data_IF_136314911494
#
_entry.id   IF_136314911494
#
_cell.length_a   1.000
_cell.length_b   1.000
_cell.length_c   1.000
_cell.angle_alpha   90.00
_cell.angle_beta   90.00
_cell.angle_gamma   90.00
#
_symmetry.space_group_name_H-M   'P 1'
#
loop_
_entity.id
_entity.type
_entity.pdbx_description
1 polymer ?
#
# COMPACT_ATOMS: atom_id res chain seq x y z
N UNK A 1 -23.15 3.95 -4.38
CA UNK A 1 -22.15 3.05 -5.02
C UNK A 1 -20.78 3.26 -4.43
N UNK A 2 -20.46 2.37 -3.59
CA UNK A 2 -19.24 2.79 -2.54
C UNK A 2 -17.94 1.83 -3.40
N UNK A 3 -17.30 2.76 -3.83
CA UNK A 3 -15.89 2.61 -4.51
C UNK A 3 -14.96 2.61 -3.08
N UNK A 4 -14.39 1.57 -2.56
CA UNK A 4 -13.33 1.88 -1.74
C UNK A 4 -12.50 0.76 -1.96
N UNK A 5 -11.22 1.45 -1.77
CA UNK A 5 -9.71 0.25 -2.01
C UNK A 5 -9.68 -0.14 -0.12
N UNK A 6 -9.91 -0.90 0.28
CA UNK A 6 -9.73 -1.57 1.53
C UNK A 6 -8.72 -2.94 1.62
N UNK A 7 -7.62 -2.69 2.37
CA UNK A 7 -7.13 -3.67 2.33
C UNK A 7 -7.34 -3.95 3.85
N UNK A 8 -8.59 -4.43 4.48
CA UNK A 8 -8.76 -4.68 5.69
C UNK A 8 -7.82 -6.33 6.21
N UNK A 9 -6.88 -5.78 7.26
CA UNK A 9 -6.86 -6.43 8.20
C UNK A 9 -7.53 -7.25 8.79
N UNK A 10 -8.32 -8.67 8.63
CA UNK A 10 -8.99 -9.16 8.67
C UNK A 10 -8.99 -9.93 9.89
N UNK A 11 -9.88 -9.20 10.92
CA UNK A 11 -10.57 -9.51 12.15
C UNK A 11 -11.67 -9.93 12.86
N UNK A 12 -12.54 -11.11 11.97
CA UNK A 12 -14.04 -11.36 12.27
C UNK A 12 -14.08 -13.21 12.59
N UNK A 13 -14.55 -12.92 13.80
CA UNK A 13 -14.87 -14.33 13.96
C UNK A 13 -15.87 -14.97 13.45
N UNK A 14 -15.90 -15.47 11.74
CA UNK A 14 -16.60 -16.61 11.23
C UNK A 14 -15.87 -17.62 9.92
N UNK A 15 -15.80 -18.38 10.15
CA UNK A 15 -15.18 -19.70 9.09
C UNK A 15 -14.46 -19.06 8.38
N UNK A 16 -13.08 -19.40 8.91
CA UNK A 16 -11.38 -18.64 8.16
C UNK A 16 -11.18 -19.50 7.21
N UNK A 17 -11.53 -19.38 5.87
CA UNK A 17 -10.50 -19.32 4.67
C UNK A 17 -9.73 -18.78 5.14
N UNK A 18 -8.28 -19.22 5.26
CA UNK A 18 -7.10 -18.01 5.38
C UNK A 18 -7.16 -17.18 3.85
N UNK A 19 -7.74 -16.44 3.67
CA UNK A 19 -7.35 -15.42 2.93
C UNK A 19 -6.45 -14.50 3.20
N UNK A 20 -4.80 -14.87 2.73
CA UNK A 20 -4.08 -13.96 3.16
C UNK A 20 -3.93 -12.65 2.48
N UNK A 21 -4.48 -12.12 1.45
CA UNK A 21 -4.34 -11.11 0.75
C UNK A 21 -5.87 -10.48 0.14
N UNK A 22 -6.51 -9.66 0.96
CA UNK A 22 -7.52 -9.10 0.32
C UNK A 22 -7.31 -7.72 -0.91
N UNK A 23 -7.78 -8.01 -2.26
CA UNK A 23 -7.40 -7.01 -3.17
C UNK A 23 -8.64 -6.75 -4.19
N UNK A 24 -9.29 -5.63 -4.07
CA UNK A 24 -10.15 -5.57 -4.99
C UNK A 24 -10.01 -5.88 -6.66
N UNK A 25 -11.47 -6.15 -7.22
CA UNK A 25 -11.02 -6.99 -8.21
C UNK A 25 -11.06 -5.54 -9.63
N UNK A 26 -11.13 -4.14 -9.23
CA UNK A 26 -10.82 -3.27 -9.63
C UNK A 26 -9.20 -3.08 -9.82
N UNK A 27 -8.76 -3.58 -9.03
CA UNK A 27 -7.14 -3.51 -9.17
C UNK A 27 -6.66 -3.78 -10.56
N UNK A 28 -7.61 -5.21 -10.96
CA UNK A 28 -7.15 -5.43 -12.09
C UNK A 28 -7.94 -5.17 -13.59
N UNK A 29 -9.02 -5.27 -13.16
CA UNK A 29 -10.05 -4.82 -14.50
C UNK A 29 -9.57 -3.00 -14.94
N UNK A 30 -9.39 -2.48 -13.95
CA UNK A 30 -8.80 -0.89 -14.24
C UNK A 30 -6.96 -0.96 -14.16
N UNK A 31 -6.59 -1.99 -14.37
CA UNK A 31 -5.21 -1.83 -15.11
C UNK A 31 -4.16 -1.38 -14.35
N UNK A 32 -4.35 -1.06 -12.96
CA UNK A 32 -3.50 -0.91 -11.69
C UNK A 32 -2.29 -1.48 -11.72
N UNK A 33 -2.87 -2.73 -11.57
CA UNK A 33 -1.88 -4.20 -11.70
C UNK A 33 -0.81 -4.66 -12.17
N UNK A 34 -0.78 -3.89 -13.67
CA UNK A 34 -0.40 -3.95 -14.89
C UNK A 34 1.00 -2.68 -15.48
N UNK A 35 0.38 -1.37 -14.59
CA UNK A 35 0.90 -0.18 -14.85
C UNK A 35 2.07 -0.15 -13.50
N UNK A 36 1.73 -0.68 -12.77
CA UNK A 36 3.22 -0.69 -11.58
C UNK A 36 4.03 -2.14 -11.71
N UNK A 37 4.87 -1.87 -11.34
CA UNK A 37 6.19 -2.72 -11.94
C UNK A 37 5.73 -3.55 -10.63
N UNK A 38 6.29 -4.80 -10.70
CA UNK A 38 6.07 -5.64 -9.35
C UNK A 38 6.69 -5.45 -8.00
N UNK A 39 7.93 -4.83 -8.32
CA UNK A 39 8.52 -4.30 -7.04
C UNK A 39 7.45 -3.30 -6.39
N UNK A 40 7.31 -2.52 -7.13
CA UNK A 40 6.36 -1.25 -6.60
C UNK A 40 4.92 -2.12 -6.27
N UNK A 41 4.07 -3.06 -6.43
CA UNK A 41 3.58 -3.53 -6.22
C UNK A 41 3.46 -4.43 -5.00
N UNK A 42 4.51 -4.88 -4.81
CA UNK A 42 5.08 -5.77 -3.35
C UNK A 42 5.08 -4.79 -2.45
N UNK A 43 5.84 -3.65 -2.76
CA UNK A 43 6.14 -2.43 -2.12
C UNK A 43 4.66 -1.90 -0.91
N UNK A 44 3.69 -1.69 -2.50
CA UNK A 44 2.21 -1.05 -1.97
C UNK A 44 1.80 -2.05 -0.77
N UNK A 45 1.75 -3.77 -1.14
CA UNK A 45 1.15 -4.36 -0.54
C UNK A 45 1.62 -4.24 0.62
N UNK A 46 3.11 -4.01 1.12
CA UNK A 46 4.08 -4.65 2.11
C UNK A 46 3.14 -3.21 2.94
N UNK A 47 3.47 -1.72 2.41
CA UNK A 47 2.70 -0.48 2.93
C UNK A 47 1.43 -0.93 3.36
N UNK A 48 0.22 -1.35 2.92
CA UNK A 48 -0.27 -1.69 3.05
C UNK A 48 -0.91 -2.77 4.34
N UNK A 49 0.24 -3.40 4.30
CA UNK A 49 -0.11 -4.20 5.66
C UNK A 49 0.42 -3.48 7.01
N UNK A 50 0.66 -2.05 6.97
CA UNK A 50 1.08 -1.24 8.24
C UNK A 50 -0.12 -0.65 8.21
N UNK A 51 -1.14 -0.20 7.15
CA UNK A 51 -2.07 0.83 7.68
C UNK A 51 -2.89 0.52 8.55
N UNK A 52 -3.29 1.76 9.33
CA UNK A 52 -4.37 1.56 10.01
C UNK A 52 -5.56 2.05 9.76
N UNK A 53 -6.76 2.60 10.50
CA UNK A 53 -7.92 2.49 10.20
C UNK A 53 -7.67 3.74 9.81
N UNK A 54 -7.03 4.64 9.17
CA UNK A 54 -7.14 5.85 8.85
C UNK A 54 -7.01 5.67 7.13
N UNK A 55 -6.26 4.99 6.29
CA UNK A 55 -4.81 4.75 5.92
C UNK A 55 -3.33 5.22 6.13
N UNK A 56 -3.56 5.99 7.41
CA UNK A 56 -1.74 6.13 7.79
C UNK A 56 -1.01 4.84 7.63
N UNK A 57 0.21 5.16 7.37
CA UNK A 57 1.33 4.21 7.44
C UNK A 57 2.24 4.80 8.18
N UNK A 58 2.67 4.57 9.56
CA UNK A 58 4.03 5.19 10.04
C UNK A 58 4.79 4.41 9.93
N UNK A 59 5.18 3.24 9.05
CA UNK A 59 6.24 2.15 8.65
C UNK A 59 7.31 2.77 8.35
N UNK A 60 8.52 2.79 8.90
CA UNK A 60 9.98 3.08 8.41
C UNK A 60 10.28 2.06 7.32
N UNK A 61 11.03 2.72 6.00
CA UNK A 61 11.89 2.16 4.71
C UNK A 61 12.26 0.83 5.56
N UNK A 62 13.11 0.94 6.81
CA UNK A 62 13.49 -0.44 7.36
C UNK A 62 12.75 -1.39 7.95
N UNK A 63 11.67 -1.25 8.72
CA UNK A 63 10.75 -2.16 8.69
C UNK A 63 10.24 -2.61 7.14
N UNK A 64 9.42 -2.00 6.45
CA UNK A 64 9.02 -2.30 5.56
C UNK A 64 10.13 -3.00 4.07
N UNK A 65 11.59 -2.65 4.25
CA UNK A 65 12.71 -3.59 3.66
C UNK A 65 12.72 -5.13 4.92
N UNK A 66 12.68 -4.93 5.86
CA UNK A 66 12.66 -6.13 6.65
C UNK A 66 11.12 -7.03 6.30
N UNK A 67 10.30 -6.50 6.05
CA UNK A 67 8.80 -7.58 5.51
C UNK A 67 8.83 -8.06 4.90
N UNK A 68 8.99 -6.76 3.52
CA UNK A 68 9.01 -6.90 2.19
C UNK A 68 10.09 -8.23 1.00
N UNK A 69 11.15 -8.15 2.16
CA UNK A 69 12.16 -8.70 1.63
C UNK A 69 13.49 -8.15 0.79
N UNK A 70 13.17 -6.60 0.58
CA UNK A 70 13.72 -6.10 0.02
C UNK A 70 14.87 -5.00 0.74
N UNK A 71 16.26 -5.00 -0.25
CA UNK A 71 16.83 -4.08 0.40
C UNK A 71 15.98 -2.55 0.37
N UNK A 72 17.01 -2.27 1.21
CA UNK A 72 16.43 -0.68 1.55
C UNK A 72 16.60 0.25 0.52
N UNK A 73 17.39 0.47 -0.38
CA UNK A 73 17.26 1.06 -1.78
C UNK A 73 16.05 0.51 -2.57
N UNK A 74 16.13 -0.30 -2.96
CA UNK A 74 15.06 -0.95 -3.46
C UNK A 74 13.58 -0.48 -3.19
N UNK A 75 13.14 -0.79 -1.79
CA UNK A 75 12.40 0.23 -1.15
C UNK A 75 12.18 1.69 -1.49
N UNK A 76 13.39 2.52 -0.99
CA UNK A 76 13.25 3.89 -1.15
C UNK A 76 12.31 4.17 -2.70
N UNK A 77 13.32 3.37 -3.62
CA UNK A 77 12.82 3.79 -5.18
C UNK A 77 11.94 3.41 -5.33
N UNK A 78 11.24 2.92 -5.08
CA UNK A 78 9.79 1.41 -4.99
C UNK A 78 8.71 2.84 -5.06
N UNK A 79 9.23 3.28 -3.24
CA UNK A 79 8.13 3.82 -2.68
C UNK A 79 8.21 5.42 -3.22
N UNK A 80 9.52 6.02 -3.84
CA UNK A 80 9.44 7.18 -4.89
C UNK A 80 8.64 6.95 -6.10
N UNK A 81 8.40 5.94 -6.65
CA UNK A 81 7.53 5.79 -7.69
C UNK A 81 6.72 5.63 -7.78
N UNK A 82 5.98 5.02 -6.25
CA UNK A 82 4.71 5.12 -5.81
C UNK A 82 4.12 6.79 -5.17
N UNK A 83 4.82 7.36 -5.09
CA UNK A 83 4.74 8.68 -4.51
C UNK A 83 4.15 9.36 -6.14
N UNK A 84 4.89 9.10 -7.60
CA UNK A 84 4.61 9.71 -8.37
C UNK A 84 3.52 8.95 -8.84
N UNK A 85 3.24 7.50 -8.64
CA UNK A 85 1.98 7.19 -9.51
C UNK A 85 0.90 8.02 -9.32
N UNK A 86 0.16 7.91 -10.59
CA UNK A 86 -1.35 8.22 -10.46
C UNK A 86 -2.50 7.85 -11.04
N UNK A 87 -3.30 7.22 -10.20
CA UNK A 87 -4.80 6.53 -11.00
C UNK A 87 -5.84 8.02 -10.91
N UNK A 88 -6.43 7.61 -12.32
CA UNK A 88 -7.25 9.11 -12.41
C UNK A 88 -6.77 10.48 -12.04
N UNK A 89 -5.74 10.92 -12.12
CA UNK A 89 -5.57 12.09 -11.83
C UNK A 89 -4.84 12.44 -10.70
N UNK A 90 -5.30 11.08 -9.43
CA UNK A 90 -4.78 11.03 -8.07
C UNK A 90 -3.79 10.38 -7.54
N UNK A 91 -3.05 10.74 -6.49
CA UNK A 91 -1.97 9.67 -6.20
C UNK A 91 -2.23 8.98 -5.79
N UNK A 92 -1.87 7.61 -5.58
CA UNK A 92 -2.18 6.86 -4.30
C UNK A 92 -1.69 6.55 -3.10
N UNK A 93 -0.50 7.33 -2.99
CA UNK A 93 0.24 7.37 -1.74
C UNK A 93 0.10 8.91 -1.56
N UNK A 94 0.33 9.48 -0.36
CA UNK A 94 1.09 10.80 -0.26
C UNK A 94 1.97 10.28 1.02
N UNK A 95 2.99 11.52 1.31
CA UNK A 95 3.81 11.27 2.50
C UNK A 95 3.94 12.85 3.29
N UNK A 96 4.02 12.83 4.05
CA UNK A 96 4.22 13.69 5.16
C UNK A 96 5.47 13.32 6.14
N UNK A 97 5.59 14.57 6.65
CA UNK A 97 6.94 14.32 7.74
C UNK A 97 6.09 14.93 9.22
N UNK A 98 6.07 13.93 9.91
CA UNK A 98 5.96 14.25 11.14
C UNK A 98 7.60 13.85 12.35
N UNK A 99 8.13 15.66 11.86
CA UNK A 99 9.60 15.52 12.55
C UNK A 99 10.20 15.02 11.71
N UNK A 100 11.40 14.18 12.11
CA UNK A 100 12.04 13.53 11.12
C UNK A 100 11.84 12.36 11.01
N UNK A 101 10.21 11.69 10.64
CA UNK A 101 9.76 10.68 10.48
C UNK A 101 9.21 10.50 9.32
N UNK A 102 8.97 10.19 8.39
CA UNK A 102 8.20 9.67 7.30
C UNK A 102 7.11 9.21 7.49
N UNK A 103 5.96 9.93 7.16
CA UNK A 103 4.33 9.05 7.13
C UNK A 103 3.85 9.10 6.29
N UNK A 104 3.22 7.81 5.34
CA UNK A 104 2.89 7.44 4.50
C UNK A 104 0.96 7.72 4.53
N UNK A 105 0.26 7.90 3.58
CA UNK A 105 -1.37 8.24 3.79
C UNK A 105 -1.90 7.38 2.32
N UNK A 106 -2.74 6.68 2.78
CA UNK A 106 -3.41 5.40 1.55
C UNK A 106 -4.45 6.72 0.98
N UNK A 107 -4.39 6.80 -0.36
CA UNK A 107 -5.62 7.47 -1.10
C UNK A 107 -6.68 6.89 -0.95
N UNK A 108 -7.88 7.17 -0.23
CA UNK A 108 -9.28 7.00 -0.33
C UNK A 108 -9.93 7.27 -2.02
N UNK A 109 -10.17 6.04 -2.70
CA UNK A 109 -10.67 6.19 -4.24
C UNK A 109 -12.33 5.67 -3.37
#
# INVERSE_FOLDING_TARGET
>A
MFNTIFIESFNSKETKRNCYLNISSSFFSERIAAELKPTNLMVLLCLCSFAEKEGIISASQREIAKRSGLSKTTVNKAINELLEYRYKGTPIIFREFKGIQAVYILTRY
#
